data_IF_460914096865
#
_entry.id   IF_460914096865
#
_cell.length_a   1.000
_cell.length_b   1.000
_cell.length_c   1.000
_cell.angle_alpha   90.00
_cell.angle_beta   90.00
_cell.angle_gamma   90.00
#
_symmetry.space_group_name_H-M   'P 1'
#
loop_
_entity.id
_entity.type
_entity.pdbx_description
1 polymer ?
#
# COMPACT_ATOMS: atom_id res chain seq x y z
N UNK A 1 -6.56 -25.72 -0.41
CA UNK A 1 -7.85 -25.73 0.14
C UNK A 1 -8.47 -25.04 0.45
N UNK A 2 -9.68 -24.89 -0.34
CA UNK A 2 -10.13 -23.83 -0.70
C UNK A 2 -11.52 -24.40 -0.97
N UNK A 3 -12.54 -24.71 0.22
CA UNK A 3 -13.61 -25.08 0.70
C UNK A 3 -14.64 -24.90 -0.39
N UNK A 4 -16.04 -25.48 -0.70
CA UNK A 4 -16.36 -25.53 -2.02
C UNK A 4 -17.70 -24.21 -1.23
N UNK A 5 -17.44 -23.17 -0.36
CA UNK A 5 -18.39 -22.08 -0.56
C UNK A 5 -18.38 -21.43 -0.44
N UNK A 6 -17.33 -20.03 -1.16
CA UNK A 6 -17.03 -19.08 -1.39
C UNK A 6 -16.90 -18.41 -2.74
N UNK A 7 -16.56 -19.39 -3.69
CA UNK A 7 -15.96 -19.48 -4.93
C UNK A 7 -17.51 -19.24 -5.98
N UNK A 8 -18.50 -19.52 -5.71
CA UNK A 8 -19.46 -19.27 -6.20
C UNK A 8 -20.40 -17.91 -6.72
N UNK A 9 -19.88 -16.92 -6.41
CA UNK A 9 -19.99 -15.26 -6.61
C UNK A 9 -19.44 -15.06 -8.03
N UNK A 10 -19.73 -15.02 -9.16
CA UNK A 10 -19.13 -14.19 -10.10
C UNK A 10 -18.29 -12.93 -9.99
N UNK A 11 -18.93 -12.01 -9.46
CA UNK A 11 -18.09 -10.69 -8.92
C UNK A 11 -17.57 -11.00 -7.79
N UNK A 12 -17.69 -11.98 -6.70
CA UNK A 12 -16.44 -12.47 -5.57
C UNK A 12 -15.31 -12.41 -6.09
N UNK A 13 -15.30 -13.68 -7.63
CA UNK A 13 -14.43 -14.20 -8.28
C UNK A 13 -13.69 -12.95 -8.86
N UNK A 14 -14.38 -12.11 -9.90
CA UNK A 14 -13.79 -11.09 -10.45
C UNK A 14 -13.03 -9.96 -9.51
N UNK A 15 -13.52 -9.81 -7.90
CA UNK A 15 -12.96 -8.77 -6.99
C UNK A 15 -11.53 -9.12 -7.07
N UNK A 16 -11.57 -10.74 -6.55
CA UNK A 16 -10.05 -11.25 -6.24
C UNK A 16 -9.32 -11.61 -7.67
N UNK A 17 -9.86 -11.73 -8.65
CA UNK A 17 -8.94 -11.27 -9.90
C UNK A 17 -8.55 -10.27 -10.13
N UNK A 18 -8.86 -9.10 -10.09
CA UNK A 18 -8.83 -7.63 -10.06
C UNK A 18 -7.59 -7.47 -9.17
N UNK A 19 -8.00 -7.85 -7.62
CA UNK A 19 -7.22 -7.57 -6.50
C UNK A 19 -5.81 -8.48 -6.93
N UNK A 20 -6.03 -9.75 -6.84
CA UNK A 20 -4.96 -10.71 -7.55
C UNK A 20 -3.94 -9.76 -8.82
N UNK A 21 -4.34 -9.41 -9.62
CA UNK A 21 -3.62 -8.84 -11.29
C UNK A 21 -3.39 -7.18 -10.54
N UNK A 22 -4.20 -6.63 -9.50
CA UNK A 22 -3.28 -4.80 -8.54
C UNK A 22 -2.01 -5.62 -7.85
N UNK A 23 -2.31 -6.95 -6.89
CA UNK A 23 -1.09 -7.24 -6.03
C UNK A 23 0.06 -7.75 -7.54
N UNK A 24 -0.25 -8.35 -8.38
CA UNK A 24 0.67 -8.77 -9.10
C UNK A 24 1.31 -8.14 -10.36
N UNK A 25 0.28 -6.76 -10.63
CA UNK A 25 1.30 -5.63 -11.31
C UNK A 25 2.07 -4.39 -9.98
N UNK A 26 1.88 -4.87 -8.80
CA UNK A 26 2.71 -3.89 -7.87
C UNK A 26 3.90 -4.84 -7.98
N UNK A 27 3.84 -6.23 -7.76
CA UNK A 27 4.59 -7.33 -7.59
C UNK A 27 5.44 -7.10 -8.35
N UNK A 28 5.12 -6.69 -9.85
CA UNK A 28 6.23 -6.53 -11.03
C UNK A 28 6.79 -5.39 -11.31
N UNK A 29 6.48 -3.96 -10.11
CA UNK A 29 6.60 -2.80 -10.64
C UNK A 29 7.63 -2.69 -10.01
N UNK A 30 6.82 -3.31 -8.29
CA UNK A 30 8.24 -3.20 -6.99
C UNK A 30 9.68 -3.78 -6.91
N UNK A 31 9.52 -5.43 -7.64
CA UNK A 31 10.80 -6.60 -7.28
C UNK A 31 11.90 -6.39 -8.19
N UNK A 32 12.71 -6.43 -8.05
CA UNK A 32 13.99 -6.70 -8.56
C UNK A 32 13.90 -7.99 -9.67
N UNK A 33 14.27 -7.76 -11.19
CA UNK A 33 14.14 -8.79 -12.11
C UNK A 33 14.69 -10.08 -11.60
N UNK A 34 15.97 -9.63 -10.76
CA UNK A 34 17.29 -11.25 -10.35
C UNK A 34 16.64 -12.11 -9.38
N UNK A 35 15.94 -11.18 -8.73
CA UNK A 35 14.64 -12.59 -6.98
C UNK A 35 13.96 -13.51 -8.09
N UNK A 36 13.82 -13.23 -9.42
CA UNK A 36 12.63 -14.24 -9.89
C UNK A 36 13.58 -14.99 -11.22
N UNK A 37 14.98 -14.82 -11.23
CA UNK A 37 15.42 -15.47 -12.46
C UNK A 37 15.69 -17.02 -12.32
N UNK A 38 15.46 -18.05 -11.78
CA UNK A 38 14.98 -19.47 -11.26
C UNK A 38 13.60 -19.66 -11.50
N UNK A 39 13.02 -18.79 -10.33
CA UNK A 39 11.46 -18.79 -10.22
C UNK A 39 10.57 -18.28 -11.08
N UNK A 40 11.06 -17.30 -11.89
CA UNK A 40 10.23 -17.28 -12.93
C UNK A 40 9.55 -17.99 -13.96
N UNK A 41 10.88 -19.12 -14.13
CA UNK A 41 10.01 -20.48 -15.38
C UNK A 41 9.20 -20.96 -14.37
N UNK A 42 9.12 -21.19 -13.22
CA UNK A 42 8.70 -22.20 -12.40
C UNK A 42 7.19 -21.02 -12.27
N UNK A 43 6.96 -19.70 -11.94
CA UNK A 43 5.74 -18.78 -11.53
C UNK A 43 5.43 -18.71 -12.73
N UNK A 44 6.04 -18.03 -13.64
CA UNK A 44 5.34 -18.11 -15.34
C UNK A 44 5.07 -19.42 -15.80
N UNK A 45 5.65 -20.42 -15.39
CA UNK A 45 4.69 -22.02 -16.05
C UNK A 45 3.70 -22.14 -14.44
N UNK A 46 3.50 -20.85 -13.63
CA UNK A 46 2.71 -21.65 -12.48
C UNK A 46 1.37 -20.73 -12.98
N UNK A 47 1.73 -19.45 -13.31
CA UNK A 47 0.53 -18.71 -14.17
C UNK A 47 0.50 -19.15 -15.45
N UNK A 48 1.31 -19.01 -16.31
CA UNK A 48 1.20 -20.14 -17.75
C UNK A 48 0.12 -21.29 -17.32
N UNK A 49 0.32 -22.20 -16.54
CA UNK A 49 -0.10 -23.34 -16.24
C UNK A 49 -1.42 -22.80 -15.26
N UNK A 50 -1.72 -22.01 -14.18
CA UNK A 50 -2.81 -22.01 -14.21
C UNK A 50 -3.38 -21.41 -15.19
N UNK A 51 -3.64 -20.18 -16.00
CA UNK A 51 -3.76 -19.58 -16.91
C UNK A 51 -4.14 -21.14 -17.94
N UNK A 52 -3.23 -21.91 -18.16
CA UNK A 52 -2.72 -22.94 -19.20
C UNK A 52 -3.82 -23.79 -18.57
N UNK A 53 -3.90 -23.97 -16.87
CA UNK A 53 -4.77 -25.24 -16.50
C UNK A 53 -6.39 -25.01 -16.36
N UNK A 54 -6.50 -23.43 -16.47
CA UNK A 54 -7.88 -22.80 -17.02
C UNK A 54 -7.96 -22.61 -17.79
N UNK A 55 -7.44 -22.78 -18.81
CA UNK A 55 -7.70 -23.14 -20.09
C UNK A 55 -7.80 -24.27 -20.73
N UNK A 56 -6.98 -25.08 -20.32
CA UNK A 56 -6.68 -26.70 -20.85
C UNK A 56 -6.53 -27.74 -19.92
N UNK A 57 -6.80 -27.66 -18.59
CA UNK A 57 -7.68 -29.01 -17.58
C UNK A 57 -9.16 -28.46 -17.41
N UNK A 58 -9.33 -26.73 -17.84
CA UNK A 58 -10.74 -26.63 -17.50
C UNK A 58 -11.31 -26.46 -18.70
N UNK A 59 -11.26 -26.90 -20.22
CA UNK A 59 -11.94 -26.73 -21.12
C UNK A 59 -13.05 -27.27 -21.02
N UNK A 60 -13.02 -28.22 -20.31
CA UNK A 60 -14.44 -29.62 -20.55
C UNK A 60 -15.18 -29.03 -19.43
N UNK A 61 -15.39 -27.69 -18.22
CA UNK A 61 -16.10 -27.61 -17.29
C UNK A 61 -16.10 -26.11 -17.59
N UNK A 62 -15.18 -25.22 -17.49
CA UNK A 62 -15.82 -23.88 -17.87
C UNK A 62 -16.32 -23.69 -19.07
N UNK A 63 -16.82 -24.06 -20.06
CA UNK A 63 -17.97 -23.47 -21.13
C UNK A 63 -19.06 -23.75 -20.46
N UNK A 64 -19.33 -24.29 -19.64
CA UNK A 64 -20.87 -24.27 -19.13
C UNK A 64 -20.85 -22.63 -17.95
N UNK A 65 -19.93 -22.03 -18.09
CA UNK A 65 -21.10 -20.71 -17.36
C UNK A 65 -20.70 -19.68 -18.78
N UNK A 66 -22.22 -19.60 -19.02
CA UNK A 66 -22.20 -18.66 -19.83
C UNK A 66 -23.20 -17.16 -18.96
N UNK A 67 -22.20 -16.43 -18.93
CA UNK A 67 -22.32 -15.47 -18.40
C UNK A 67 -23.38 -14.68 -19.33
N UNK A 68 -24.54 -13.92 -18.22
CA UNK A 68 -25.72 -13.27 -19.32
C UNK A 68 -24.61 -11.88 -20.09
N UNK A 69 -25.50 -11.51 -20.84
CA UNK A 69 -25.20 -9.69 -21.08
C UNK A 69 -25.37 -8.81 -20.13
N UNK A 70 -26.34 -9.15 -18.86
CA UNK A 70 -26.58 -8.16 -17.62
C UNK A 70 -25.39 -8.13 -17.04
N UNK A 71 -24.68 -9.29 -16.51
CA UNK A 71 -23.93 -9.68 -15.20
C UNK A 71 -22.08 -8.70 -16.22
N UNK A 72 -21.99 -8.73 -17.24
CA UNK A 72 -20.83 -8.17 -17.68
C UNK A 72 -21.24 -6.93 -18.16
N UNK A 73 -22.54 -6.29 -18.13
CA UNK A 73 -22.59 -4.75 -18.16
C UNK A 73 -22.54 -4.18 -16.68
N UNK A 74 -22.56 -5.20 -15.69
CA UNK A 74 -22.49 -4.77 -14.17
C UNK A 74 -21.10 -4.86 -14.06
N UNK A 75 -19.92 -5.62 -14.26
CA UNK A 75 -18.77 -5.54 -14.54
C UNK A 75 -18.04 -4.10 -15.34
N UNK A 76 -18.68 -4.25 -16.28
CA UNK A 76 -18.23 -2.73 -16.95
C UNK A 76 -18.49 -1.41 -16.20
N UNK A 77 -19.80 -1.64 -15.47
CA UNK A 77 -20.38 0.05 -14.54
C UNK A 77 -19.15 -0.16 -13.61
N UNK A 78 -18.84 -1.31 -13.15
CA UNK A 78 -17.87 -0.96 -11.94
C UNK A 78 -16.01 -0.44 -11.96
N UNK A 79 -15.97 -1.48 -13.04
CA UNK A 79 -14.98 -0.53 -14.15
C UNK A 79 -14.85 0.82 -14.31
N UNK A 80 -16.20 1.05 -14.78
CA UNK A 80 -16.05 2.98 -14.53
C UNK A 80 -16.01 3.55 -13.58
N UNK A 81 -16.44 3.24 -12.70
CA UNK A 81 -16.52 3.99 -11.70
C UNK A 81 -15.34 3.94 -10.66
N UNK A 82 -14.26 3.40 -11.54
CA UNK A 82 -12.90 3.57 -10.75
C UNK A 82 -12.54 3.55 -11.66
N UNK A 83 -13.02 4.82 -12.84
CA UNK A 83 -11.93 5.93 -14.22
C UNK A 83 -11.15 4.90 -14.71
N UNK A 84 -11.23 3.34 -14.49
CA UNK A 84 -10.95 2.78 -15.48
C UNK A 84 -11.95 2.59 -16.89
N UNK A 85 -11.65 3.31 -17.62
CA UNK A 85 -12.67 3.54 -18.70
C UNK A 85 -11.48 2.65 -19.99
N UNK A 86 -11.26 2.58 -20.11
CA UNK A 86 -10.72 1.56 -21.14
C UNK A 86 -11.12 -0.35 -20.96
N UNK A 87 -10.95 -0.14 -19.55
CA UNK A 87 -11.61 -1.80 -18.88
C UNK A 87 -13.32 -1.83 -19.06
N UNK A 88 -13.61 -0.70 -18.41
CA UNK A 88 -15.12 -0.50 -19.08
C UNK A 88 -15.26 -0.71 -20.80
N UNK A 89 -14.93 0.06 -21.06
CA UNK A 89 -15.51 -0.27 -22.50
C UNK A 89 -15.36 -1.52 -23.11
N UNK A 90 -13.96 -2.17 -22.91
CA UNK A 90 -13.92 -3.97 -23.00
C UNK A 90 -15.22 -5.05 -22.72
N UNK A 91 -15.46 -4.62 -21.17
CA UNK A 91 -16.64 -5.38 -21.01
C UNK A 91 -17.98 -5.13 -21.16
N UNK A 92 -18.07 -3.66 -21.61
CA UNK A 92 -18.98 -3.07 -22.11
C UNK A 92 -19.29 -3.95 -23.88
N UNK A 93 -17.88 -3.93 -24.41
CA UNK A 93 -17.88 -4.27 -25.38
C UNK A 93 -18.60 -5.83 -25.81
N UNK A 94 -18.18 -6.98 -24.83
CA UNK A 94 -18.04 -8.27 -24.75
C UNK A 94 -19.23 -8.35 -24.45
N UNK A 95 -20.43 -7.33 -23.24
CA UNK A 95 -21.61 -7.56 -23.16
C UNK A 95 -22.15 -7.19 -24.88
N UNK A 96 -22.01 -6.58 -25.31
CA UNK A 96 -23.00 -6.18 -26.88
C UNK A 96 -22.96 -7.37 -27.43
N UNK A 97 -21.43 -8.16 -27.45
CA UNK A 97 -21.58 -9.27 -28.54
C UNK A 97 -22.39 -10.21 -28.31
N UNK A 98 -22.42 -10.64 -26.87
CA UNK A 98 -23.45 -11.35 -25.57
C UNK A 98 -24.57 -11.19 -26.26
N UNK A 99 -25.29 -10.45 -26.64
CA UNK A 99 -26.31 -9.55 -26.43
C UNK A 99 -27.25 -9.98 -27.91
N UNK A 100 -26.11 -9.51 -28.77
CA UNK A 100 -26.27 -10.14 -30.13
C UNK A 100 -26.11 -11.49 -30.40
N UNK A 101 -25.56 -12.34 -30.02
CA UNK A 101 -25.33 -13.46 -30.16
C UNK A 101 -26.21 -14.54 -29.68
N UNK A 102 -27.11 -13.84 -28.52
CA UNK A 102 -28.41 -14.78 -27.82
C UNK A 102 -29.84 -14.17 -28.28
N UNK A 103 -30.06 -13.12 -28.98
CA UNK A 103 -31.17 -12.84 -29.65
C UNK A 103 -32.11 -12.45 -28.32
N UNK A 104 -31.96 -11.88 -27.50
CA UNK A 104 -32.77 -11.72 -26.13
C UNK A 104 -33.50 -10.62 -26.65
N UNK A 105 -35.46 -11.19 -26.76
CA UNK A 105 -36.01 -9.80 -27.28
C UNK A 105 -35.77 -8.51 -26.19
N UNK A 106 -35.74 -8.94 -25.18
CA UNK A 106 -35.92 -7.81 -24.10
C UNK A 106 -34.57 -6.89 -23.98
N UNK A 107 -34.88 -5.47 -24.36
CA UNK A 107 -34.62 -3.82 -24.34
C UNK A 107 -33.75 -3.36 -25.23
N UNK A 108 -34.36 -2.66 -26.40
CA UNK A 108 -33.68 -1.99 -26.79
C UNK A 108 -33.29 -0.58 -25.50
N UNK A 109 -33.49 -0.26 -24.71
CA UNK A 109 -33.40 0.32 -23.32
C UNK A 109 -32.47 -0.06 -23.22
N UNK A 110 -32.11 -1.08 -22.54
CA UNK A 110 -30.47 -1.99 -22.07
C UNK A 110 -29.51 -1.78 -23.14
N UNK A 111 -30.00 -1.62 -24.59
CA UNK A 111 -28.73 -1.89 -25.89
C UNK A 111 -28.68 -0.34 -25.86
N UNK A 112 -29.59 0.85 -25.75
CA UNK A 112 -28.84 2.13 -26.08
C UNK A 112 -27.88 2.53 -24.55
N UNK A 113 -28.51 1.27 -23.32
CA UNK A 113 -27.65 2.12 -22.31
C UNK A 113 -26.09 1.43 -22.49
N UNK A 114 -25.99 0.55 -23.49
CA UNK A 114 -25.18 -0.33 -23.11
C UNK A 114 -24.18 0.73 -24.27
N UNK A 115 -24.89 0.78 -25.34
CA UNK A 115 -24.07 2.14 -26.67
C UNK A 115 -23.45 3.42 -25.86
N UNK A 116 -24.74 3.80 -24.99
CA UNK A 116 -24.08 5.19 -24.53
C UNK A 116 -22.63 4.99 -23.69
N UNK A 117 -22.69 4.26 -22.66
CA UNK A 117 -21.40 3.75 -21.95
C UNK A 117 -20.28 2.95 -22.40
N UNK A 118 -20.47 2.37 -23.84
CA UNK A 118 -19.84 2.34 -24.45
C UNK A 118 -18.70 3.64 -25.16
N UNK A 119 -19.40 4.67 -25.82
CA UNK A 119 -19.19 5.61 -26.26
C UNK A 119 -18.33 6.27 -25.37
N UNK A 120 -19.32 6.51 -24.13
CA UNK A 120 -18.56 7.71 -23.07
C UNK A 120 -17.04 6.88 -22.89
N UNK A 121 -16.87 5.60 -22.66
CA UNK A 121 -15.90 5.17 -21.76
C UNK A 121 -14.82 5.86 -22.81
N UNK A 122 -15.26 4.98 -24.50
CA UNK A 122 -14.06 5.72 -25.61
C UNK A 122 -13.75 7.03 -25.80
N UNK A 123 -14.86 7.89 -25.14
CA UNK A 123 -14.73 9.46 -24.86
C UNK A 123 -13.86 9.74 -23.79
N UNK A 124 -13.66 9.12 -22.89
CA UNK A 124 -13.23 9.52 -21.77
C UNK A 124 -11.64 8.64 -21.87
N UNK A 125 -11.55 7.65 -22.23
CA UNK A 125 -9.59 7.43 -22.55
C UNK A 125 -9.14 7.77 -24.49
N UNK A 126 -10.09 8.90 -24.54
CA UNK A 126 -9.42 10.02 -25.67
C UNK A 126 -9.79 9.55 -26.94
N UNK A 127 -10.37 8.25 -27.38
CA UNK A 127 -10.53 7.75 -28.57
C UNK A 127 -12.05 8.13 -29.30
N UNK A 128 -12.07 9.54 -29.52
CA UNK A 128 -12.81 10.26 -30.47
C UNK A 128 -13.59 9.49 -31.72
N UNK A 129 -12.84 9.39 -32.55
CA UNK A 129 -13.76 8.34 -33.55
C UNK A 129 -14.43 7.19 -33.40
N UNK A 130 -14.19 6.43 -32.08
CA UNK A 130 -14.44 5.31 -31.08
C UNK A 130 -15.35 5.41 -30.84
N UNK A 131 -15.43 6.41 -30.23
CA UNK A 131 -17.14 7.18 -29.07
C UNK A 131 -17.74 7.64 -30.11
N UNK A 132 -17.59 8.72 -31.09
CA UNK A 132 -19.05 8.68 -32.22
C UNK A 132 -19.30 7.39 -33.48
N UNK A 133 -18.52 6.19 -33.48
CA UNK A 133 -18.79 4.93 -33.91
C UNK A 133 -19.65 4.27 -33.08
N UNK A 134 -19.43 4.46 -31.47
CA UNK A 134 -20.44 3.88 -30.50
C UNK A 134 -21.96 4.59 -30.42
N UNK A 135 -22.03 5.74 -30.39
CA UNK A 135 -22.92 6.35 -30.17
C UNK A 135 -24.15 6.41 -31.48
N UNK A 136 -23.10 6.15 -32.74
CA UNK A 136 -24.11 6.57 -33.57
C UNK A 136 -25.21 8.22 -33.92
N UNK A 137 -24.26 8.90 -33.20
CA UNK A 137 -24.60 10.22 -33.22
C UNK A 137 -23.65 11.33 -33.60
N UNK A 138 -24.34 12.24 -34.33
CA UNK A 138 -23.82 13.63 -35.26
C UNK A 138 -22.60 14.45 -34.40
N UNK A 139 -21.75 14.46 -34.73
CA UNK A 139 -20.54 15.00 -34.64
C UNK A 139 -20.15 16.26 -33.82
N UNK A 140 -21.37 16.55 -33.99
CA UNK A 140 -21.92 17.99 -33.40
C UNK A 140 -21.71 18.02 -31.50
N UNK A 141 -22.21 16.89 -30.84
CA UNK A 141 -22.42 16.99 -29.39
C UNK A 141 -20.48 16.82 -28.79
N UNK A 142 -19.96 16.56 -29.49
CA UNK A 142 -18.45 16.21 -29.02
C UNK A 142 -17.38 17.71 -29.72
N UNK A 143 -18.00 18.49 -30.39
CA UNK A 143 -17.09 19.31 -30.80
C UNK A 143 -17.00 20.77 -29.82
N UNK A 144 -18.14 20.92 -28.79
CA UNK A 144 -17.47 21.66 -27.52
C UNK A 144 -16.58 21.46 -26.52
N UNK A 145 -16.12 20.39 -26.21
CA UNK A 145 -15.19 19.52 -25.20
C UNK A 145 -13.75 18.90 -26.04
N UNK A 146 -13.83 19.64 -26.97
CA UNK A 146 -12.27 18.88 -27.97
C UNK A 146 -10.89 19.38 -27.10
N UNK A 147 -10.92 20.71 -26.45
CA UNK A 147 -9.86 21.31 -26.30
C UNK A 147 -9.69 20.99 -24.69
N UNK A 148 -9.89 19.73 -24.11
CA UNK A 148 -9.38 19.95 -22.54
C UNK A 148 -8.76 18.75 -22.15
N UNK A 149 -9.05 17.62 -23.37
CA UNK A 149 -8.58 16.26 -22.54
C UNK A 149 -6.96 16.25 -22.82
N UNK A 150 -6.11 15.88 -21.77
CA UNK A 150 -4.86 15.54 -21.74
C UNK A 150 -5.34 13.61 -21.92
N UNK A 151 -4.07 13.40 -22.85
CA UNK A 151 -4.18 11.90 -23.20
C UNK A 151 -4.02 11.12 -22.47
N UNK A 152 -4.87 9.99 -21.91
CA UNK A 152 -4.53 9.09 -20.74
C UNK A 152 -3.12 7.58 -21.39
N UNK A 153 -2.32 7.71 -20.74
CA UNK A 153 -1.74 6.76 -21.76
C UNK A 153 -1.97 4.81 -21.68
N UNK A 154 -1.86 4.44 -23.14
CA UNK A 154 -2.21 2.77 -23.56
C UNK A 154 -1.53 2.24 -22.43
N UNK A 155 -2.35 1.10 -22.28
CA UNK A 155 -2.22 -0.38 -21.41
C UNK A 155 -1.20 -0.99 -21.58
N UNK A 156 -0.72 -0.97 -23.57
CA UNK A 156 0.60 -1.40 -23.74
C UNK A 156 1.67 -0.35 -23.32
N UNK A 157 1.86 0.91 -22.92
CA UNK A 157 2.70 1.55 -22.66
C UNK A 157 2.75 1.84 -21.00
N UNK A 158 3.49 0.81 -20.35
CA UNK A 158 4.04 0.83 -19.14
C UNK A 158 5.30 0.80 -19.43
N UNK A 159 5.38 1.93 -20.22
CA UNK A 159 6.75 2.41 -20.43
C UNK A 159 6.94 3.80 -20.12
N UNK A 160 6.82 4.02 -18.58
CA UNK A 160 7.20 5.24 -17.76
C UNK A 160 8.67 4.43 -17.09
N UNK A 161 9.72 4.92 -18.13
CA UNK A 161 10.81 4.91 -17.29
C UNK A 161 11.03 6.06 -16.27
N UNK A 162 9.90 6.72 -15.66
CA UNK A 162 10.37 7.08 -14.67
C UNK A 162 10.42 6.19 -13.28
N UNK A 163 11.58 5.38 -12.82
CA UNK A 163 11.91 4.97 -11.91
C UNK A 163 12.10 5.76 -10.56
N UNK A 164 11.24 5.98 -9.83
CA UNK A 164 10.54 6.37 -8.71
C UNK A 164 11.45 6.31 -8.00
N UNK A 165 12.25 6.89 -6.99
CA UNK A 165 13.27 6.82 -6.39
C UNK A 165 12.78 5.70 -4.96
N UNK A 166 11.38 5.80 -5.15
CA UNK A 166 10.60 5.04 -4.62
C UNK A 166 10.59 3.50 -4.68
N UNK A 167 10.55 3.54 -6.41
CA UNK A 167 10.06 2.35 -6.78
C UNK A 167 11.32 1.44 -6.69
N UNK A 168 12.93 2.18 -6.99
CA UNK A 168 14.00 1.57 -6.95
C UNK A 168 14.69 1.36 -5.01
N UNK A 169 13.97 1.75 -4.31
CA UNK A 169 14.34 1.31 -2.93
C UNK A 169 13.55 0.23 -2.57
N UNK A 170 12.15 0.64 -3.17
CA UNK A 170 11.27 -1.18 -3.17
C UNK A 170 11.62 -2.37 -3.75
N UNK A 171 12.46 -1.74 -4.89
CA UNK A 171 13.54 -3.14 -5.49
C UNK A 171 14.75 -3.59 -4.80
N UNK A 172 14.79 -2.84 -3.44
CA UNK A 172 15.94 -2.84 -3.05
C UNK A 172 17.50 -2.26 -3.48
N UNK A 173 17.31 -1.56 -4.29
CA UNK A 173 18.57 -0.90 -5.07
C UNK A 173 19.24 0.22 -4.00
N UNK A 174 20.38 0.11 -3.43
CA UNK A 174 21.10 1.16 -2.32
C UNK A 174 21.22 2.70 -3.39
N UNK A 175 20.60 3.75 -2.51
CA UNK A 175 20.64 4.79 -3.15
C UNK A 175 21.13 5.89 -2.33
N UNK A 176 22.11 6.41 -2.63
CA UNK A 176 22.64 7.63 -1.72
C UNK A 176 24.11 6.87 -0.33
N UNK A 177 23.64 5.81 -0.46
CA UNK A 177 24.67 4.55 0.51
C UNK A 177 26.29 5.00 0.34
N UNK A 178 26.98 5.55 0.36
CA UNK A 178 28.14 5.52 0.25
C UNK A 178 28.97 4.69 1.28
N UNK A 179 29.82 4.04 1.13
CA UNK A 179 30.69 3.16 1.93
C UNK A 179 31.28 3.80 2.78
N UNK A 180 31.62 4.91 3.09
CA UNK A 180 32.35 5.83 3.73
C UNK A 180 30.89 6.07 5.31
N UNK A 181 29.82 6.39 4.49
CA UNK A 181 28.81 6.63 5.59
C UNK A 181 28.86 5.65 5.91
N UNK A 182 28.74 4.40 5.61
CA UNK A 182 27.79 3.17 5.90
C UNK A 182 29.24 2.51 6.73
N UNK A 183 30.63 2.98 7.17
CA UNK A 183 31.41 2.65 7.85
C UNK A 183 31.28 3.65 9.32
N UNK A 184 30.39 4.67 9.67
CA UNK A 184 29.90 5.38 10.70
C UNK A 184 28.53 4.97 10.94
N UNK A 185 28.05 4.53 10.66
CA UNK A 185 26.86 3.80 11.50
C UNK A 185 27.43 2.64 12.16
N UNK A 186 26.69 2.35 13.27
CA UNK A 186 26.81 1.22 14.53
C UNK A 186 25.79 0.90 15.20
N UNK A 187 25.77 0.15 15.69
CA UNK A 187 24.81 -1.08 16.52
C UNK A 187 25.40 -1.10 17.96
N UNK A 188 24.90 -0.67 18.94
CA UNK A 188 25.36 -0.19 20.32
C UNK A 188 24.11 -0.94 21.47
N UNK A 189 24.14 -0.93 22.73
CA UNK A 189 23.27 -1.20 23.67
C UNK A 189 23.66 0.48 24.32
N UNK A 190 22.17 0.29 24.03
CA UNK A 190 21.65 1.90 24.62
C UNK A 190 20.48 2.07 25.79
N UNK A 191 21.32 3.03 26.78
CA UNK A 191 20.31 3.04 27.70
C UNK A 191 19.47 3.90 27.97
N UNK A 192 18.51 4.67 26.85
CA UNK A 192 17.94 5.89 26.36
C UNK A 192 18.29 7.28 27.53
N UNK A 193 19.52 7.27 27.37
CA UNK A 193 19.84 8.48 28.05
C UNK A 193 20.20 8.41 29.68
N UNK A 194 19.91 6.92 29.96
CA UNK A 194 20.51 6.82 31.46
C UNK A 194 19.21 6.66 32.02
N UNK A 195 18.11 6.31 31.23
CA UNK A 195 16.95 5.92 31.88
C UNK A 195 16.89 4.42 33.00
N UNK A 196 16.63 4.38 34.74
CA UNK A 196 16.71 3.57 34.98
C UNK A 196 16.44 2.04 34.65
N UNK A 197 15.44 1.81 33.92
CA UNK A 197 15.03 0.58 33.45
C UNK A 197 15.91 0.16 32.23
N UNK A 198 16.00 1.13 31.67
CA UNK A 198 17.17 0.68 30.61
C UNK A 198 19.17 0.16 30.99
N UNK A 199 19.31 1.31 32.19
CA UNK A 199 20.68 1.07 32.90
C UNK A 199 20.67 -0.67 33.14
N UNK A 200 19.83 -1.28 33.91
CA UNK A 200 19.67 -3.02 34.42
C UNK A 200 19.74 -3.66 33.13
N UNK A 201 19.01 -3.45 32.11
CA UNK A 201 18.31 -4.30 30.68
C UNK A 201 18.50 -3.15 29.26
N UNK A 202 19.70 -2.48 28.60
CA UNK A 202 19.83 -2.02 27.70
C UNK A 202 19.30 -2.20 26.39
N UNK A 203 18.70 -1.46 26.11
CA UNK A 203 17.77 -1.38 24.28
C UNK A 203 19.22 -2.08 23.12
N UNK A 204 18.80 -3.20 22.04
CA UNK A 204 19.74 -3.05 21.04
C UNK A 204 19.54 -1.96 19.91
N UNK A 205 20.29 -1.09 19.64
CA UNK A 205 19.68 0.35 19.05
C UNK A 205 21.11 0.31 17.64
N UNK A 206 20.44 0.11 16.76
CA UNK A 206 21.06 -0.05 15.52
C UNK A 206 20.98 1.50 14.71
N UNK A 207 21.63 1.95 14.19
CA UNK A 207 21.68 3.45 13.09
C UNK A 207 21.53 2.92 12.00
N UNK A 208 20.49 3.35 11.46
CA UNK A 208 20.35 3.16 9.95
C UNK A 208 20.80 3.96 9.05
N UNK A 209 20.58 5.28 9.29
CA UNK A 209 21.10 6.54 8.84
C UNK A 209 21.12 7.53 9.62
N UNK A 210 22.18 8.24 9.62
CA UNK A 210 22.72 8.98 10.47
C UNK A 210 22.19 10.63 10.13
N UNK A 211 21.83 11.11 8.77
CA UNK A 211 20.98 12.27 9.06
C UNK A 211 20.25 12.44 7.84
N UNK A 212 18.92 12.69 7.59
CA UNK A 212 18.61 12.75 9.60
C UNK A 212 18.45 11.34 10.06
N UNK A 213 18.56 11.46 11.34
CA UNK A 213 18.85 9.81 12.11
C UNK A 213 17.30 9.10 11.92
N UNK A 214 17.78 7.83 11.57
CA UNK A 214 16.76 6.54 11.19
C UNK A 214 17.79 5.44 12.04
N UNK A 215 16.71 5.22 13.08
CA UNK A 215 17.43 4.15 14.21
C UNK A 215 16.23 3.27 14.30
N UNK A 216 16.93 1.82 14.21
CA UNK A 216 15.89 0.77 14.34
C UNK A 216 16.34 -0.08 16.04
N UNK A 217 15.49 -0.51 16.88
CA UNK A 217 15.56 -1.09 18.51
C UNK A 217 15.34 -2.57 17.77
N UNK A 218 16.09 -3.21 18.18
CA UNK A 218 15.17 -4.46 18.52
C UNK A 218 14.98 -5.45 19.05
N UNK A 219 14.43 -6.48 19.27
CA UNK A 219 14.02 -7.02 20.31
C UNK A 219 13.18 -6.30 21.58
N UNK A 220 12.48 -5.37 20.83
CA UNK A 220 11.85 -4.44 22.05
C UNK A 220 10.66 -4.98 22.61
N UNK A 221 9.98 -5.81 22.16
CA UNK A 221 8.83 -7.07 22.56
C UNK A 221 8.86 -8.06 21.75
N UNK A 222 8.15 -8.90 22.95
CA UNK A 222 8.07 -10.12 23.07
C UNK A 222 7.49 -11.22 21.97
N UNK A 223 6.97 -12.22 21.31
CA UNK A 223 5.91 -12.88 20.44
C UNK A 223 5.02 -12.65 21.45
N UNK A 224 4.50 -12.97 22.80
CA UNK A 224 3.48 -12.90 23.46
C UNK A 224 3.23 -11.53 23.43
N UNK A 225 3.84 -10.57 23.29
CA UNK A 225 2.83 -9.49 23.21
C UNK A 225 2.45 -8.65 22.33
N UNK A 226 3.16 -9.16 21.14
CA UNK A 226 2.69 -8.96 19.49
C UNK A 226 1.61 -10.00 19.13
N UNK A 227 1.55 -11.00 19.87
CA UNK A 227 0.60 -11.90 19.31
C UNK A 227 -0.98 -11.27 20.19
N UNK A 228 -0.93 -10.66 21.51
CA UNK A 228 -2.02 -9.85 22.33
C UNK A 228 -2.13 -8.52 21.78
N UNK A 229 -1.79 -7.94 21.21
CA UNK A 229 -1.76 -6.79 20.42
C UNK A 229 -2.26 -6.97 19.14
N UNK A 230 -1.88 -7.96 18.24
CA UNK A 230 -2.91 -8.44 17.19
C UNK A 230 -4.15 -8.99 17.28
N UNK A 231 -4.26 -9.67 18.53
CA UNK A 231 -5.65 -10.29 19.28
C UNK A 231 -7.14 -9.72 19.28
N UNK A 232 -6.13 -8.32 19.61
CA UNK A 232 -7.08 -7.02 20.43
C UNK A 232 -7.31 -6.38 18.75
N UNK A 233 -6.30 -6.51 17.86
CA UNK A 233 -6.70 -5.71 16.60
C UNK A 233 -7.60 -6.36 15.22
N UNK A 234 -7.71 -7.72 15.49
CA UNK A 234 -9.07 -8.83 15.18
C UNK A 234 -10.25 -8.52 15.49
N UNK A 235 -10.49 -7.79 14.31
CA UNK A 235 -12.48 -7.72 14.09
C UNK A 235 -12.76 -8.79 14.28
N UNK A 236 -13.91 -8.41 15.48
CA UNK A 236 -15.02 -9.13 15.66
C UNK A 236 -16.04 -9.05 14.47
N UNK A 237 -16.09 -8.58 14.13
CA UNK A 237 -17.66 -7.81 12.91
C UNK A 237 -16.85 -6.71 11.83
N UNK A 238 -15.64 -5.93 12.12
CA UNK A 238 -15.48 -4.74 11.66
C UNK A 238 -14.62 -5.45 10.29
N UNK A 239 -14.46 -4.57 8.92
CA UNK A 239 -14.17 -4.82 8.07
C UNK A 239 -12.76 -3.96 7.70
N UNK A 240 -12.04 -3.02 8.85
CA UNK A 240 -11.62 -2.18 9.02
C UNK A 240 -10.32 -2.68 9.11
N UNK A 241 -9.32 -2.32 7.64
CA UNK A 241 -8.08 -2.14 7.50
C UNK A 241 -6.96 -2.17 9.00
N UNK A 242 -7.31 -1.18 9.81
CA UNK A 242 -6.23 -0.60 10.70
C UNK A 242 -7.80 -0.23 11.87
N UNK A 243 -6.81 -0.60 12.97
CA UNK A 243 -7.52 -0.87 14.73
C UNK A 243 -6.76 0.42 15.70
N UNK A 244 -7.35 1.18 16.38
CA UNK A 244 -6.68 2.04 17.31
C UNK A 244 -7.12 1.46 18.37
N UNK A 245 -6.21 1.25 19.13
CA UNK A 245 -5.76 0.99 20.98
C UNK A 245 -5.20 2.05 21.96
N UNK A 246 -5.94 2.20 22.82
CA UNK A 246 -5.79 3.11 23.93
C UNK A 246 -5.17 2.24 24.91
N UNK A 247 -4.19 2.87 25.53
CA UNK A 247 -3.28 2.84 26.89
C UNK A 247 -4.14 1.59 28.00
N UNK A 248 -5.70 2.18 27.88
CA UNK A 248 -6.19 1.82 29.17
C UNK A 248 -7.09 0.60 28.49
N UNK A 249 -7.08 0.38 27.50
CA UNK A 249 -7.47 -0.76 26.45
C UNK A 249 -7.48 -2.41 26.99
N UNK A 250 -5.61 -2.38 27.22
CA UNK A 250 -5.24 -3.44 27.74
C UNK A 250 -3.80 -3.03 28.35
N UNK A 251 -3.45 -3.67 29.43
CA UNK A 251 -2.02 -3.82 30.11
C UNK A 251 -0.89 -4.04 29.20
N UNK A 252 -1.17 -4.61 28.26
CA UNK A 252 -0.11 -4.64 26.78
C UNK A 252 0.43 -3.57 26.25
N UNK A 253 -0.68 -2.54 26.17
CA UNK A 253 -0.47 -1.44 25.26
C UNK A 253 -0.07 -0.04 25.76
N UNK A 254 -0.22 -0.44 27.00
CA UNK A 254 0.10 0.83 28.47
C UNK A 254 1.92 0.46 28.35
N UNK A 255 2.29 -1.11 28.73
CA UNK A 255 3.32 -1.51 28.58
C UNK A 255 4.34 -1.03 27.42
N UNK A 256 3.71 -1.11 25.71
CA UNK A 256 4.41 -0.72 25.18
C UNK A 256 4.63 0.62 25.08
N UNK A 257 3.38 1.97 25.28
CA UNK A 257 3.82 3.01 25.27
C UNK A 257 4.93 3.38 26.62
N UNK A 258 5.01 2.81 27.17
CA UNK A 258 5.79 2.98 28.44
C UNK A 258 7.04 2.23 28.18
N UNK A 259 7.35 1.85 27.49
CA UNK A 259 8.75 1.94 26.76
C UNK A 259 9.19 2.07 25.44
N UNK A 260 7.91 2.72 24.82
CA UNK A 260 9.12 3.60 23.83
C UNK A 260 9.22 4.89 25.06
N UNK A 261 8.33 5.04 25.79
CA UNK A 261 8.85 6.48 26.15
C UNK A 261 10.21 6.11 27.06
N UNK A 262 10.69 5.08 27.49
CA UNK A 262 12.02 4.69 27.86
C UNK A 262 12.79 5.02 27.10
N UNK A 263 12.90 4.31 25.90
CA UNK A 263 13.55 3.95 24.70
C UNK A 263 13.78 5.77 24.54
N UNK A 264 13.36 6.16 24.29
CA UNK A 264 12.81 7.72 23.57
C UNK A 264 13.33 9.08 23.93
N UNK A 265 13.14 8.66 25.29
CA UNK A 265 13.03 9.55 26.79
C UNK A 265 11.69 11.03 26.74
N UNK A 266 10.68 10.27 25.53
CA UNK A 266 10.24 11.24 25.15
C UNK A 266 8.50 10.56 25.98
N UNK A 267 7.82 12.12 26.61
CA UNK A 267 6.14 11.93 27.35
C UNK A 267 5.47 11.54 25.99
N UNK A 268 4.34 10.47 26.66
CA UNK A 268 3.93 9.72 25.68
C UNK A 268 2.00 10.47 26.17
N UNK A 269 1.84 11.75 27.05
CA UNK A 269 0.63 12.15 27.37
C UNK A 269 -0.03 12.53 26.70
N UNK A 270 0.72 13.14 25.49
CA UNK A 270 0.11 14.14 24.74
C UNK A 270 0.35 13.30 23.34
N UNK A 271 0.82 11.44 23.05
CA UNK A 271 0.93 10.35 22.36
C UNK A 271 -0.52 10.18 21.32
N UNK A 272 -1.08 9.87 20.23
CA UNK A 272 -2.09 9.44 20.26
C UNK A 272 -2.07 8.01 20.61
N UNK A 273 -3.25 7.39 20.41
CA UNK A 273 -3.51 5.63 20.70
C UNK A 273 -2.62 4.94 19.32
N UNK A 274 -2.61 3.64 20.16
CA UNK A 274 -1.42 3.10 19.39
C UNK A 274 -2.26 2.44 18.07
N UNK A 275 -2.31 2.70 16.93
CA UNK A 275 -2.48 2.14 15.49
C UNK A 275 -1.82 0.45 15.02
N UNK A 276 -2.76 0.05 14.97
CA UNK A 276 -2.71 -1.35 14.42
C UNK A 276 -3.33 -1.45 13.01
N UNK A 277 -2.27 -2.10 11.89
CA UNK A 277 -2.46 -1.87 10.72
C UNK A 277 -2.11 -3.58 10.08
N UNK A 278 -2.85 -4.18 9.21
CA UNK A 278 -2.23 -5.32 8.53
C UNK A 278 -2.41 -4.53 6.65
N UNK A 279 -0.80 -5.22 6.27
CA UNK A 279 -0.91 -5.17 4.70
C UNK A 279 -0.93 -6.65 4.12
N UNK A 280 -1.80 -7.50 3.80
CA UNK A 280 -1.42 -8.73 2.68
C UNK A 280 -0.39 -8.03 2.03
N UNK A 281 -0.56 -9.26 1.05
CA UNK A 281 0.61 -9.46 -0.62
C UNK A 281 -0.69 -8.09 -1.24
N UNK A 282 0.77 -7.25 -1.62
CA UNK A 282 0.34 -6.32 -2.16
C UNK A 282 0.03 -4.95 -1.82
N UNK A 283 -0.19 -5.46 -0.49
CA UNK A 283 -0.67 -4.03 0.45
C UNK A 283 0.68 -3.31 0.51
N UNK A 284 0.46 -1.62 0.30
CA UNK A 284 1.31 -0.37 0.61
C UNK A 284 0.84 0.41 1.07
N UNK A 285 1.57 1.41 1.19
CA UNK A 285 1.32 2.57 1.81
C UNK A 285 2.18 3.63 1.25
N UNK A 286 1.27 4.42 0.14
CA UNK A 286 2.40 5.44 -0.96
C UNK A 286 2.91 6.29 0.04
N UNK A 287 4.47 7.20 -0.65
CA UNK A 287 5.23 7.77 -0.05
C UNK A 287 3.99 9.19 0.83
N UNK A 288 4.08 9.46 1.65
CA UNK A 288 3.64 10.73 2.50
C UNK A 288 4.40 11.31 3.55
N UNK A 289 4.05 12.19 4.07
CA UNK A 289 4.18 12.82 5.56
C UNK A 289 3.06 12.69 6.39
N UNK A 290 3.76 11.96 7.66
CA UNK A 290 3.00 12.38 8.96
C UNK A 290 2.34 13.84 9.58
N UNK A 291 3.40 14.48 9.24
CA UNK A 291 2.95 16.10 9.63
C UNK A 291 1.92 16.47 9.37
N UNK A 292 1.21 16.57 9.83
CA UNK A 292 -0.33 17.49 9.92
C UNK A 292 -0.08 19.03 9.58
N UNK A 293 0.63 19.51 8.44
CA UNK A 293 0.56 21.18 8.36
C UNK A 293 -1.11 21.68 8.27
N UNK A 294 -1.67 21.33 9.59
CA UNK A 294 -3.17 22.66 9.70
C UNK A 294 -2.82 23.38 10.54
N UNK A 295 -3.36 24.36 10.43
CA UNK A 295 -3.32 26.06 10.80
C UNK A 295 -3.79 25.85 12.76
N UNK A 296 -3.66 24.84 12.98
CA UNK A 296 -4.34 24.85 14.57
C UNK A 296 -3.86 23.24 15.06
N UNK A 297 -3.50 22.26 14.70
CA UNK A 297 -3.74 21.01 14.75
C UNK A 297 -2.02 20.64 15.21
N UNK A 298 -1.78 19.86 16.36
CA UNK A 298 -0.64 19.27 16.89
C UNK A 298 0.37 17.89 15.85
N UNK A 299 1.44 19.17 15.68
CA UNK A 299 2.42 18.65 14.50
C UNK A 299 2.82 17.29 15.17
N UNK A 300 3.03 16.27 14.57
CA UNK A 300 3.34 14.98 14.60
C UNK A 300 5.02 14.62 14.67
N UNK A 301 5.29 14.68 16.21
CA UNK A 301 6.93 15.07 16.12
C UNK A 301 7.74 13.39 15.86
N UNK A 302 6.89 12.28 15.94
CA UNK A 302 7.11 11.13 15.70
C UNK A 302 6.79 10.15 15.54
N UNK A 303 6.42 9.15 14.46
CA UNK A 303 6.32 7.86 14.29
C UNK A 303 7.22 6.67 15.16
N UNK A 304 6.68 6.11 15.76
CA UNK A 304 7.86 4.47 15.64
C UNK A 304 6.85 3.53 15.35
N UNK A 305 7.00 3.27 14.02
CA UNK A 305 6.39 1.81 13.43
C UNK A 305 7.16 0.50 13.95
N UNK A 306 6.28 0.10 15.04
CA UNK A 306 6.14 -1.25 15.61
C UNK A 306 6.24 -2.33 14.52
N UNK A 307 7.06 -3.13 14.25
CA UNK A 307 7.18 -4.71 13.63
C UNK A 307 6.57 -5.23 14.25
N UNK A 308 5.45 -5.83 14.08
CA UNK A 308 4.51 -7.45 14.86
C UNK A 308 5.30 -8.44 13.97
N UNK A 309 5.43 -8.31 12.71
CA UNK A 309 5.50 -9.58 11.71
C UNK A 309 6.96 -9.58 11.27
N UNK A 310 7.64 -10.57 10.82
CA UNK A 310 8.61 -10.74 9.90
C UNK A 310 7.95 -11.00 8.13
N UNK A 311 8.55 -10.28 7.41
CA UNK A 311 7.56 -10.22 5.99
C UNK A 311 8.95 -10.78 5.38
N UNK A 312 8.78 -12.31 4.42
CA UNK A 312 10.05 -12.99 3.75
C UNK A 312 10.65 -12.07 2.96
N UNK A 313 9.29 -11.32 2.00
CA UNK A 313 10.10 -10.25 0.95
C UNK A 313 9.13 -9.37 0.43
N UNK A 314 9.24 -8.04 0.48
CA UNK A 314 8.49 -6.58 0.42
C UNK A 314 8.51 -6.05 1.75
N UNK A 315 7.71 -5.59 1.61
CA UNK A 315 7.20 -4.67 3.38
C UNK A 315 8.13 -3.27 3.49
N UNK A 316 9.36 -3.05 3.24
CA UNK A 316 10.38 -2.34 3.65
C UNK A 316 9.83 -1.19 3.75
N UNK A 317 9.88 -0.53 5.05
CA UNK A 317 9.64 1.12 4.58
C UNK A 317 10.72 1.74 4.18
N UNK A 318 10.46 2.57 3.37
CA UNK A 318 11.79 3.47 2.73
C UNK A 318 11.59 5.09 2.50
N UNK A 319 12.12 5.81 2.10
CA UNK A 319 12.29 7.09 2.31
C UNK A 319 13.14 7.97 1.30
N UNK A 320 11.91 8.01 0.47
CA UNK A 320 12.43 8.06 -0.89
C UNK A 320 13.57 9.69 -1.56
N UNK A 321 13.30 10.53 -0.33
CA UNK A 321 14.25 11.87 -0.53
C UNK A 321 15.36 11.59 -0.52
N UNK A 322 15.83 10.57 0.90
CA UNK A 322 17.31 10.55 0.98
C UNK A 322 18.11 9.14 0.30
N UNK A 323 17.43 8.27 0.29
CA UNK A 323 17.19 6.85 -0.28
C UNK A 323 17.33 5.76 0.74
N UNK A 324 17.07 6.20 1.76
CA UNK A 324 16.79 5.04 2.72
C UNK A 324 15.92 3.62 2.75
N UNK A 325 16.33 2.64 3.21
CA UNK A 325 14.93 1.60 3.57
C UNK A 325 15.49 0.86 4.50
N UNK A 326 14.52 0.70 4.68
CA UNK A 326 14.52 -0.28 6.36
C UNK A 326 13.53 -1.40 6.30
N UNK A 327 14.01 -2.63 6.19
CA UNK A 327 13.08 -4.07 6.56
C UNK A 327 12.60 -4.45 7.67
N UNK A 328 11.70 -4.74 7.38
CA UNK A 328 10.86 -5.14 8.24
C UNK A 328 11.16 -6.61 9.12
N UNK A 329 11.68 -6.50 10.88
CA UNK A 329 12.44 -7.09 11.61
C UNK A 329 11.24 -7.68 12.53
N UNK A 330 10.39 -8.34 13.00
CA UNK A 330 9.71 -8.95 13.93
C UNK A 330 10.15 -8.55 15.11
N UNK A 331 9.59 -8.30 16.23
CA UNK A 331 9.74 -7.20 17.61
C UNK A 331 10.66 -5.89 17.05
N UNK A 332 11.37 -5.31 16.64
CA UNK A 332 11.95 -4.16 16.53
C UNK A 332 10.77 -3.02 15.93
N UNK A 333 11.31 -1.95 16.45
CA UNK A 333 11.06 -0.57 16.26
C UNK A 333 11.39 0.44 15.43
N UNK A 334 11.31 1.19 14.52
CA UNK A 334 11.67 1.90 13.53
C UNK A 334 11.62 3.22 14.06
N UNK A 335 12.64 4.01 13.96
CA UNK A 335 12.28 5.64 14.65
C UNK A 335 13.08 6.42 13.88
N UNK A 336 12.07 7.58 14.33
CA UNK A 336 12.62 8.85 12.92
C UNK A 336 11.92 10.19 13.85
N UNK A 337 12.28 11.14 13.28
CA UNK A 337 11.77 12.38 13.39
C UNK A 337 11.08 12.95 12.47
N UNK A 338 9.57 13.73 12.48
CA UNK A 338 9.07 14.03 11.38
C UNK A 338 9.54 15.74 11.40
N UNK A 339 9.51 16.22 12.49
CA UNK A 339 9.94 17.74 12.68
C UNK A 339 11.43 18.07 13.20
N UNK A 340 12.05 18.95 12.78
CA UNK A 340 12.82 19.27 12.79
C UNK A 340 13.02 20.06 14.20
N UNK A 341 14.08 20.35 14.90
CA UNK A 341 14.33 20.64 16.91
C UNK A 341 13.59 22.18 16.79
N UNK A 342 13.42 23.26 15.70
CA UNK A 342 12.67 24.20 15.81
C UNK A 342 11.24 24.17 15.23
N UNK A 343 10.98 22.79 15.41
CA UNK A 343 9.02 22.42 15.61
C UNK A 343 8.46 22.35 14.02
N UNK A 344 9.44 22.61 12.95
CA UNK A 344 9.38 22.83 11.34
C UNK A 344 9.40 21.16 10.89
N UNK A 345 8.60 21.23 9.85
CA UNK A 345 8.45 19.62 9.07
C UNK A 345 9.89 19.68 8.46
N UNK A 346 10.16 18.19 8.70
CA UNK A 346 11.50 17.73 7.99
C UNK A 346 11.34 17.45 6.79
N UNK A 347 11.11 18.07 5.29
CA UNK A 347 10.91 17.37 4.25
C UNK A 347 11.79 15.71 4.06
N UNK A 348 12.67 16.05 4.97
CA UNK A 348 13.41 14.14 4.23
C UNK A 348 12.60 12.96 4.91
N UNK A 349 11.46 13.83 6.06
CA UNK A 349 11.06 12.13 6.69
C UNK A 349 9.93 11.85 5.23
N UNK A 350 9.70 12.65 4.20
CA UNK A 350 9.30 11.65 3.55
C UNK A 350 9.43 10.17 3.25
N UNK A 351 8.42 8.74 3.81
CA UNK A 351 8.16 7.66 3.80
C UNK A 351 6.93 7.23 3.20
N UNK A 352 7.29 5.46 2.91
CA UNK A 352 6.47 5.02 2.52
C UNK A 352 6.38 3.75 3.08
N UNK A 353 5.47 2.78 2.69
CA UNK A 353 5.72 1.62 2.75
C UNK A 353 5.56 0.52 1.58
N UNK A 354 6.83 -0.20 1.54
CA UNK A 354 6.69 -0.80 -0.14
C UNK A 354 5.72 -2.37 -0.05
N UNK A 355 5.34 -2.37 -1.37
CA UNK A 355 4.61 -4.14 -1.36
C UNK A 355 4.71 -4.84 -0.82
N UNK A 356 4.13 -5.40 -0.16
CA UNK A 356 4.52 -7.05 0.43
C UNK A 356 4.51 -8.00 -0.73
N UNK A 357 5.11 -8.85 -0.56
CA UNK A 357 5.84 -9.70 -1.87
C UNK A 357 4.86 -11.21 -1.44
N UNK A 358 5.38 -11.32 -0.65
CA UNK A 358 5.55 -12.85 0.58
C UNK A 358 5.01 -12.22 2.15
N UNK A 359 3.43 -13.06 2.08
CA UNK A 359 3.64 -12.91 3.79
C UNK A 359 2.32 -11.75 3.99
N UNK A 360 2.29 -11.67 5.25
CA UNK A 360 1.66 -10.39 5.48
C UNK A 360 2.59 -9.46 6.83
N UNK A 361 2.15 -8.26 6.55
CA UNK A 361 2.88 -7.27 7.35
C UNK A 361 2.27 -6.40 7.94
N UNK A 362 2.11 -7.03 9.86
CA UNK A 362 1.41 -6.03 10.59
C UNK A 362 2.60 -5.26 10.88
N UNK A 363 1.87 -3.85 11.34
CA UNK A 363 2.49 -2.81 12.10
C UNK A 363 2.32 -2.33 12.84
N UNK A 364 2.71 -1.65 13.84
CA UNK A 364 1.54 -0.92 15.11
C UNK A 364 2.08 0.23 14.67
N UNK A 365 1.69 1.37 15.09
CA UNK A 365 2.36 3.16 15.02
C UNK A 365 1.76 3.81 16.04
N UNK A 366 2.80 4.48 16.80
CA UNK A 366 2.31 5.12 18.01
C UNK A 366 3.21 6.59 17.54
N UNK A 367 2.19 8.06 17.76
CA UNK A 367 2.10 9.30 17.05
C UNK A 367 2.49 9.73 18.57
N UNK A 368 4.07 10.48 18.86
CA UNK A 368 4.28 11.73 19.68
C UNK A 368 4.12 12.93 19.36
N UNK A 369 3.54 13.50 19.74
CA UNK A 369 3.10 15.39 18.96
C UNK A 369 4.55 16.05 20.09
N UNK A 370 4.82 16.99 19.38
CA UNK A 370 5.71 18.04 19.91
C UNK A 370 5.52 18.01 21.57
N UNK A 371 3.95 19.08 21.74
CA UNK A 371 3.57 19.15 22.82
C UNK A 371 3.90 18.37 24.20
N UNK A 372 4.40 19.11 25.37
CA UNK A 372 4.68 18.48 26.13
C UNK A 372 5.60 17.83 26.06
N UNK A 373 7.11 18.13 25.19
CA UNK A 373 8.26 17.86 24.97
C UNK A 373 9.32 18.76 25.45
N UNK A 374 8.44 20.12 25.56
CA UNK A 374 9.47 21.50 25.70
C UNK A 374 11.08 21.34 26.39
N UNK A 375 10.61 20.44 27.48
CA UNK A 375 11.77 19.98 28.81
C UNK A 375 12.67 19.13 28.07
N UNK A 376 11.88 17.89 26.83
CA UNK A 376 12.36 17.01 26.96
C UNK A 376 13.50 16.83 25.81
N UNK A 377 13.20 17.73 24.75
CA UNK A 377 13.28 18.08 23.16
C UNK A 377 13.52 19.21 23.24
N UNK A 378 14.41 19.70 24.24
CA UNK A 378 14.55 21.22 23.38
C UNK A 378 15.12 21.69 22.20
N UNK A 379 14.74 23.09 21.73
CA UNK A 379 14.69 23.75 20.30
C UNK A 379 16.42 23.80 19.88
N UNK A 380 16.47 23.74 19.02
CA UNK A 380 17.90 24.14 18.25
C UNK A 380 18.00 25.69 18.19
N UNK A 381 18.58 26.06 18.14
CA UNK A 381 19.01 27.86 17.86
C UNK A 381 19.54 27.84 16.71
N UNK A 382 19.76 26.53 15.45
CA UNK A 382 19.99 26.18 13.94
C UNK A 382 18.62 25.68 13.63
N UNK A 383 18.53 26.45 12.73
CA UNK A 383 17.25 26.66 11.59
C UNK A 383 17.28 24.85 11.11
N UNK A 384 18.31 23.94 10.96
CA UNK A 384 18.23 23.10 10.08
C UNK A 384 18.52 21.82 11.08
N UNK A 385 18.76 21.78 12.45
CA UNK A 385 19.00 20.84 13.52
C UNK A 385 17.37 20.34 14.05
#
# INVERSE_FOLDING_TARGET
>A
QIGDGEGSEPLTAYQLMQRLRVEWATIMKFTKKSLFQSEIFYLLNLVLYITFFLLYYSPLSLYKISYCSSTLFKLGKVAYSHESYQHAFLWFFKSLQKLQATKEENSDTYKKLLLEYLSSSAYEFGHVPLAVYCARLDLTVYKGKLSQHTKTPDIFTLSETSTSTYEALCRGEELNMKSRRRRQLSCRYSTGGGNPRLMYAPVKEEEVWDDPPIMTYHDVFSEAEIEQLKNLSRPGVSTALHVWLKDEDAPVVSSVSQRLSDITGLGMESAESLQVLNYGVGGHFSPHYDTVVRKNLKSIMFPSPLQLSDVSYGGSTVFPEIGASVKPQKGSVVMWYNLLRNGQGDWRSLHGGCPVYQGSKWVAVKWVHERGQEFRRQCSLSETE
#
